data_IF_689172782991
#
_entry.id   IF_689172782991
#
_cell.length_a   1.000
_cell.length_b   1.000
_cell.length_c   1.000
_cell.angle_alpha   90.00
_cell.angle_beta   90.00
_cell.angle_gamma   90.00
#
_symmetry.space_group_name_H-M   'P 1'
#
loop_
_entity.id
_entity.type
_entity.pdbx_description
1 polymer ?
#
# COMPACT_ATOMS: atom_id res chain seq x y z
N UNK A 1 -6.45 -10.46 -15.13
CA UNK A 1 -6.45 -10.98 -13.32
C UNK A 1 -5.43 -10.77 -12.91
N UNK A 2 -5.07 -10.14 -11.68
CA UNK A 2 -4.22 -9.55 -10.85
C UNK A 2 -3.87 -11.03 -10.23
N UNK A 3 -3.04 -11.80 -10.00
CA UNK A 3 -2.03 -12.61 -9.31
C UNK A 3 -1.27 -12.46 -8.24
N UNK A 4 0.11 -11.11 -8.26
CA UNK A 4 0.79 -10.48 -7.32
C UNK A 4 0.42 -9.34 -6.47
N UNK A 5 0.90 -9.54 -5.17
CA UNK A 5 0.72 -8.73 -4.55
C UNK A 5 1.81 -8.37 -4.22
N UNK A 6 2.31 -6.44 -3.62
CA UNK A 6 3.40 -5.90 -3.23
C UNK A 6 3.04 -5.59 -1.97
N UNK A 7 3.20 -5.87 -0.86
CA UNK A 7 3.55 -5.41 0.62
C UNK A 7 4.49 -4.54 0.94
N UNK A 8 4.34 -3.31 1.00
CA UNK A 8 5.61 -2.57 1.68
C UNK A 8 5.83 -2.30 3.00
N UNK A 9 6.52 -2.71 3.49
CA UNK A 9 7.38 -2.97 5.18
C UNK A 9 8.54 -2.75 5.26
N UNK A 10 9.57 -1.75 4.90
CA UNK A 10 10.46 -1.15 4.56
C UNK A 10 10.75 -0.61 5.78
N UNK A 11 9.56 0.39 6.22
CA UNK A 11 9.68 1.78 7.09
C UNK A 11 10.74 1.58 8.89
N UNK A 12 10.75 2.53 9.03
CA UNK A 12 11.64 2.29 10.80
C UNK A 12 9.97 2.41 11.57
N UNK A 13 8.72 2.46 11.51
CA UNK A 13 8.07 3.21 12.26
C UNK A 13 8.47 4.09 13.35
N UNK A 14 9.14 4.80 13.06
CA UNK A 14 9.62 5.77 13.93
C UNK A 14 8.79 6.20 14.89
N UNK A 15 7.76 6.73 14.60
CA UNK A 15 6.50 7.22 15.73
C UNK A 15 6.06 6.91 16.46
N UNK A 16 5.55 5.25 16.35
CA UNK A 16 4.80 4.12 17.50
C UNK A 16 6.39 3.68 18.90
N UNK A 17 7.12 4.75 19.08
CA UNK A 17 8.28 4.86 19.94
C UNK A 17 7.55 3.56 21.10
N UNK A 18 9.31 2.86 21.17
CA UNK A 18 8.81 1.50 22.11
C UNK A 18 8.23 0.21 21.84
N UNK A 19 6.91 0.55 20.86
CA UNK A 19 6.71 -0.63 20.25
C UNK A 19 7.44 -1.56 18.98
N UNK A 20 7.83 -0.25 18.07
CA UNK A 20 8.45 -0.78 16.90
C UNK A 20 9.97 -0.78 17.06
N UNK A 21 10.75 -0.58 17.83
CA UNK A 21 12.12 -0.69 18.08
C UNK A 21 12.38 -2.41 17.73
N UNK A 22 11.36 -3.37 18.04
CA UNK A 22 11.80 -4.80 18.29
C UNK A 22 10.94 -5.44 17.24
N UNK A 23 9.83 -4.73 16.59
CA UNK A 23 8.25 -5.08 15.99
C UNK A 23 8.11 -4.31 14.72
N UNK A 24 8.12 -4.89 13.51
CA UNK A 24 7.54 -3.66 12.31
C UNK A 24 6.39 -3.23 13.32
N UNK A 25 5.46 -2.14 12.19
CA UNK A 25 4.02 -2.03 12.26
C UNK A 25 3.11 -3.05 11.96
N UNK A 26 2.94 -3.39 10.90
CA UNK A 26 2.23 -4.79 10.12
C UNK A 26 2.35 -5.76 11.48
N UNK A 27 3.04 -5.97 12.06
CA UNK A 27 2.70 -6.67 13.03
C UNK A 27 1.82 -6.42 14.40
N UNK A 28 1.46 -5.43 14.71
CA UNK A 28 0.34 -4.77 15.37
C UNK A 28 -0.43 -5.73 15.65
N UNK A 29 -1.19 -6.23 16.64
CA UNK A 29 -2.32 -7.07 16.35
C UNK A 29 -3.74 -6.76 16.45
N UNK A 30 -4.40 -7.01 15.73
CA UNK A 30 -5.68 -7.00 16.36
C UNK A 30 -6.56 -7.46 15.89
N UNK A 31 -7.71 -8.13 17.07
CA UNK A 31 -8.23 -9.21 17.14
C UNK A 31 -7.39 -10.28 17.31
N UNK A 32 -6.59 -10.49 17.56
CA UNK A 32 -5.58 -11.13 18.30
C UNK A 32 -5.08 -12.15 16.48
N UNK A 33 -4.48 -11.08 15.46
CA UNK A 33 -3.57 -11.02 14.24
C UNK A 33 -3.35 -9.76 13.94
N UNK A 34 -2.17 -10.31 13.30
CA UNK A 34 -1.19 -9.08 13.01
C UNK A 34 -1.92 -8.36 11.52
N UNK A 35 -1.59 -6.51 11.35
CA UNK A 35 -2.00 -6.30 10.70
C UNK A 35 -1.69 -6.75 9.36
N UNK A 36 -1.03 -7.07 8.77
CA UNK A 36 -0.02 -7.37 7.80
C UNK A 36 -0.80 -8.85 6.98
N UNK A 37 -1.07 -10.02 8.26
CA UNK A 37 -1.82 -11.21 8.15
C UNK A 37 -3.11 -11.10 8.08
N UNK A 38 -3.56 -9.94 8.48
CA UNK A 38 -5.05 -9.54 7.46
C UNK A 38 -4.73 -9.66 6.35
N UNK A 39 -3.90 -8.51 5.85
CA UNK A 39 -3.82 -8.53 4.41
C UNK A 39 -3.69 -9.40 3.45
N UNK A 40 -3.04 -10.42 3.84
CA UNK A 40 -2.47 -11.57 3.48
C UNK A 40 -3.68 -12.26 3.45
N UNK A 41 -4.41 -12.56 4.18
CA UNK A 41 -5.88 -13.30 3.83
C UNK A 41 -6.42 -12.66 3.21
N UNK A 42 -6.80 -11.51 3.02
CA UNK A 42 -8.05 -10.46 2.20
C UNK A 42 -6.98 -10.75 0.68
N UNK A 43 -6.01 -10.50 0.73
CA UNK A 43 -5.06 -10.39 -1.09
C UNK A 43 -6.02 -11.60 -1.46
N UNK A 44 -5.39 -13.24 -0.68
CA UNK A 44 -5.97 -14.39 -1.16
C UNK A 44 -7.22 -14.49 -1.93
N UNK A 45 -8.40 -14.05 -0.87
CA UNK A 45 -9.51 -14.27 -0.77
C UNK A 45 -10.33 -13.47 -1.67
N UNK A 46 -8.94 -12.43 -2.39
CA UNK A 46 -9.31 -11.13 -3.76
C UNK A 46 -8.67 -11.98 -5.18
N UNK A 47 -8.27 -13.38 -5.25
CA UNK A 47 -7.77 -14.27 -5.73
C UNK A 47 -5.69 -13.61 -6.24
N UNK A 48 -5.09 -13.42 -5.51
CA UNK A 48 -4.05 -13.00 -5.44
C UNK A 48 -3.68 -14.28 -5.06
N UNK A 49 -2.45 -15.03 -6.01
CA UNK A 49 -1.35 -16.29 -5.64
C UNK A 49 -0.26 -16.07 -5.22
N UNK A 50 0.60 -15.12 -5.52
CA UNK A 50 1.71 -14.86 -4.98
C UNK A 50 1.84 -13.44 -4.53
N UNK A 51 2.61 -13.20 -3.07
CA UNK A 51 2.99 -11.82 -2.44
C UNK A 51 4.15 -11.73 -2.05
N UNK A 52 4.71 -10.69 -2.86
CA UNK A 52 6.19 -9.97 -2.40
C UNK A 52 5.92 -9.05 -1.19
N UNK A 53 6.65 -9.44 -0.42
CA UNK A 53 6.84 -8.16 0.67
C UNK A 53 8.29 -7.32 0.83
N UNK A 54 8.34 -6.31 0.55
CA UNK A 54 9.70 -5.59 0.63
C UNK A 54 9.54 -5.20 1.77
N UNK A 55 10.91 -5.78 2.30
CA UNK A 55 11.25 -5.63 4.01
C UNK A 55 12.55 -4.93 3.98
N UNK A 56 12.42 -4.21 5.10
CA UNK A 56 14.22 -3.44 5.93
C UNK A 56 14.30 -3.63 7.07
N UNK A 57 13.73 -2.68 8.42
CA UNK A 57 13.76 -3.03 9.32
C UNK A 57 13.07 -4.33 10.02
N UNK A 58 14.09 -5.13 10.93
CA UNK A 58 12.77 -5.92 12.02
C UNK A 58 12.42 -7.22 10.58
N UNK A 59 13.19 -7.56 9.73
CA UNK A 59 12.93 -8.40 8.68
C UNK A 59 12.50 -9.72 8.86
N UNK A 60 13.31 -10.31 10.41
CA UNK A 60 13.04 -11.50 10.81
C UNK A 60 12.12 -11.65 11.11
N UNK A 61 10.46 -10.74 11.04
CA UNK A 61 9.25 -10.91 11.33
C UNK A 61 8.32 -11.37 10.18
N UNK A 62 9.22 -10.99 8.99
CA UNK A 62 8.08 -10.88 7.91
C UNK A 62 9.21 -12.57 7.04
N UNK A 63 9.86 -13.12 7.99
CA UNK A 63 10.79 -14.18 7.31
C UNK A 63 10.02 -15.22 8.06
N UNK A 64 9.46 -15.29 9.14
CA UNK A 64 8.68 -16.43 10.28
C UNK A 64 7.05 -16.35 9.25
N UNK A 65 6.75 -15.11 9.42
CA UNK A 65 5.57 -14.68 8.06
C UNK A 65 5.78 -15.81 6.97
N UNK A 66 6.62 -15.45 6.21
CA UNK A 66 6.97 -16.40 4.78
C UNK A 66 6.81 -17.81 4.90
N UNK A 67 7.87 -18.75 6.22
CA UNK A 67 7.47 -20.30 6.77
C UNK A 67 6.02 -20.16 6.75
N UNK A 68 5.19 -19.31 7.01
CA UNK A 68 3.90 -19.48 7.26
C UNK A 68 3.05 -19.46 6.63
N UNK A 69 3.51 -19.39 5.06
CA UNK A 69 2.77 -18.58 3.79
C UNK A 69 3.69 -18.85 2.66
N UNK A 70 3.46 -20.24 2.49
CA UNK A 70 5.05 -20.39 1.28
C UNK A 70 4.86 -19.29 -0.17
N UNK A 71 3.74 -19.12 -0.15
CA UNK A 71 3.43 -18.08 -1.70
C UNK A 71 3.88 -16.44 -1.02
N UNK A 72 4.67 -16.34 0.38
CA UNK A 72 4.63 -15.16 0.28
C UNK A 72 6.81 -15.25 -0.09
N UNK A 73 7.05 -14.19 -1.36
CA UNK A 73 8.37 -14.11 -1.17
C UNK A 73 8.74 -12.63 -0.27
N UNK A 74 10.19 -12.62 -0.42
CA UNK A 74 10.57 -11.39 0.31
C UNK A 74 11.83 -10.87 -0.82
N UNK A 75 11.82 -9.82 -0.43
CA UNK A 75 12.78 -8.48 -1.09
C UNK A 75 13.26 -7.62 0.00
N UNK A 76 14.46 -7.58 0.37
CA UNK A 76 15.05 -6.94 1.12
C UNK A 76 15.71 -5.83 0.55
N UNK A 77 15.56 -4.75 1.26
CA UNK A 77 16.35 -3.44 1.14
C UNK A 77 17.45 -3.01 2.36
N UNK A 78 18.57 -3.62 1.88
CA UNK A 78 19.61 -3.53 3.32
C UNK A 78 19.98 -1.96 3.51
N UNK A 79 19.32 -0.85 2.47
CA UNK A 79 19.36 0.27 2.25
C UNK A 79 18.06 1.15 3.03
N UNK A 80 17.13 0.55 3.88
CA UNK A 80 15.96 0.98 4.30
C UNK A 80 16.38 2.50 5.15
N UNK A 81 17.34 2.15 5.66
CA UNK A 81 17.51 3.54 6.19
C UNK A 81 17.86 5.23 6.03
N UNK A 82 18.72 4.53 4.36
CA UNK A 82 18.68 5.50 3.57
C UNK A 82 18.09 6.07 2.58
N UNK A 83 17.20 5.02 2.21
CA UNK A 83 16.09 5.28 1.34
C UNK A 83 14.77 5.63 1.47
N UNK A 84 14.13 6.43 0.36
CA UNK A 84 12.59 6.39 0.73
C UNK A 84 11.71 4.78 0.40
N UNK A 85 10.49 5.08 0.13
CA UNK A 85 9.05 3.57 0.34
C UNK A 85 9.79 3.14 -1.30
N UNK A 86 10.13 4.59 -2.24
CA UNK A 86 10.80 3.89 -3.61
C UNK A 86 11.85 2.83 -3.44
N UNK A 87 12.48 2.83 -3.01
CA UNK A 87 14.07 2.39 -2.79
C UNK A 87 13.77 0.73 -2.69
N UNK A 88 12.76 0.69 -1.47
CA UNK A 88 11.88 -1.07 -0.87
C UNK A 88 11.51 -1.04 -2.28
N UNK A 89 10.11 -0.75 -2.82
CA UNK A 89 9.67 -0.88 -4.09
C UNK A 89 10.64 -1.10 -5.06
N UNK A 90 11.51 -0.82 -5.34
CA UNK A 90 12.29 -1.18 -6.42
C UNK A 90 12.94 -2.70 -6.43
N UNK A 91 13.37 -3.15 -4.93
CA UNK A 91 13.85 -4.31 -4.56
C UNK A 91 12.67 -5.01 -4.96
N UNK A 92 11.34 -4.94 -5.01
CA UNK A 92 10.36 -5.68 -4.90
C UNK A 92 10.57 -6.41 -6.45
N UNK A 93 10.53 -4.75 -7.53
CA UNK A 93 10.92 -5.05 -9.03
C UNK A 93 11.27 -6.44 -9.67
N UNK A 94 12.21 -7.12 -9.19
CA UNK A 94 12.69 -8.03 -10.46
C UNK A 94 11.77 -9.29 -9.76
N UNK A 95 10.75 -9.17 -8.80
CA UNK A 95 9.75 -10.28 -8.32
C UNK A 95 8.71 -10.58 -9.22
N UNK A 96 8.40 -9.01 -9.55
CA UNK A 96 6.84 -8.90 -10.40
C UNK A 96 7.21 -9.05 -11.80
N UNK A 97 6.26 -10.32 -12.18
CA UNK A 97 5.73 -10.77 -13.72
C UNK A 97 5.06 -10.29 -14.01
N UNK A 98 3.85 -9.50 -13.35
CA UNK A 98 2.74 -8.70 -14.23
C UNK A 98 2.24 -7.97 -13.85
N UNK A 99 1.07 -7.33 -13.32
CA UNK A 99 -0.02 -6.65 -13.28
C UNK A 99 -0.09 -7.20 -11.83
N UNK A 100 -0.34 -6.27 -10.85
CA UNK A 100 -0.07 -6.12 -9.08
C UNK A 100 -0.92 -5.04 -8.41
N UNK A 101 -1.44 -5.84 -7.27
CA UNK A 101 -1.67 -4.59 -6.50
C UNK A 101 -0.60 -4.38 -5.22
N UNK A 102 -0.14 -3.07 -5.52
CA UNK A 102 0.88 -2.54 -3.82
C UNK A 102 -0.12 -2.30 -2.98
N UNK A 103 0.54 -2.61 -1.21
CA UNK A 103 -0.63 -2.50 -0.49
C UNK A 103 0.58 -1.83 0.23
N UNK A 104 0.96 -0.52 1.67
CA UNK A 104 1.96 -0.59 2.53
C UNK A 104 1.04 -1.51 3.55
N UNK A 105 1.91 -2.13 4.82
CA UNK A 105 1.98 -3.33 5.33
C UNK A 105 1.31 -2.60 6.70
N UNK A 106 0.97 -1.23 6.83
CA UNK A 106 0.26 -0.95 8.64
C UNK A 106 -1.16 -0.26 8.33
N UNK A 107 -2.11 -1.02 6.98
CA UNK A 107 -3.19 -0.84 6.89
C UNK A 107 -4.55 -1.81 7.22
N UNK A 108 -5.39 -0.90 7.96
CA UNK A 108 -6.43 -1.55 8.19
C UNK A 108 -7.82 -1.07 7.42
N UNK A 109 -8.20 -1.85 6.60
CA UNK A 109 -9.19 -1.60 5.37
C UNK A 109 -10.37 -2.65 5.33
N UNK A 110 -11.41 -2.45 4.52
CA UNK A 110 -12.55 -3.31 3.84
C UNK A 110 -12.19 -3.77 2.45
N UNK A 111 -12.45 -5.18 2.30
CA UNK A 111 -11.94 -5.95 1.13
C UNK A 111 -12.66 -5.17 0.35
N UNK A 112 -13.92 -4.31 -0.39
CA UNK A 112 -14.98 -3.82 -0.49
C UNK A 112 -13.81 -2.88 -1.77
N UNK A 113 -12.50 -2.17 -1.24
CA UNK A 113 -11.46 -1.41 -2.20
C UNK A 113 -10.15 -2.49 -2.64
N UNK A 114 -10.02 -3.39 -2.74
CA UNK A 114 -9.32 -4.56 -3.38
C UNK A 114 -10.43 -5.06 -4.28
N UNK A 115 -11.88 -5.23 -4.48
CA UNK A 115 -12.30 -5.84 -4.86
C UNK A 115 -12.83 -4.86 -6.24
N UNK A 116 -13.07 -2.97 -6.10
CA UNK A 116 -13.05 -2.08 -6.74
C UNK A 116 -11.55 -2.20 -7.54
N UNK A 117 -10.44 -2.45 -7.33
CA UNK A 117 -9.25 -2.32 -7.93
C UNK A 117 -9.22 -3.39 -9.01
N UNK A 118 -9.39 -4.94 -8.60
CA UNK A 118 -9.25 -5.75 -9.56
C UNK A 118 -10.28 -5.80 -10.16
N UNK A 119 -11.58 -5.31 -10.13
CA UNK A 119 -12.50 -5.17 -11.30
C UNK A 119 -12.27 -3.92 -12.37
N UNK A 120 -11.49 -3.07 -11.74
CA UNK A 120 -11.33 -1.77 -12.62
C UNK A 120 -10.70 -2.38 -13.91
N UNK A 121 -11.11 -1.81 -15.74
CA UNK A 121 -10.93 -1.86 -16.44
C UNK A 121 -9.53 -0.84 -16.88
N UNK A 122 -9.55 0.13 -16.05
CA UNK A 122 -8.23 0.91 -15.91
C UNK A 122 -6.74 -0.28 -15.55
N UNK A 123 -5.62 0.34 -16.22
CA UNK A 123 -4.57 -0.39 -15.87
C UNK A 123 -3.68 -0.21 -14.38
N UNK A 124 -3.69 0.89 -14.30
CA UNK A 124 -3.01 1.46 -13.07
C UNK A 124 -4.21 2.14 -12.46
N UNK A 125 -4.41 2.31 -10.89
CA UNK A 125 -5.42 2.72 -10.48
C UNK A 125 -4.60 2.95 -8.90
N UNK A 126 -5.14 4.36 -8.21
CA UNK A 126 -5.01 4.07 -7.11
C UNK A 126 -6.47 4.42 -5.90
N UNK A 127 -6.78 3.96 -5.48
CA UNK A 127 -7.88 3.91 -4.32
C UNK A 127 -7.48 4.97 -3.41
N UNK A 128 -8.53 6.09 -3.56
CA UNK A 128 -8.83 7.25 -2.59
C UNK A 128 -9.59 6.92 -1.99
N UNK A 129 -10.30 7.83 -0.88
CA UNK A 129 -11.17 8.53 0.11
C UNK A 129 -11.45 9.54 0.03
N UNK A 130 -12.57 9.78 0.68
CA UNK A 130 -13.12 11.00 1.24
C UNK A 130 -12.25 11.39 2.85
N UNK A 131 -12.33 13.03 2.93
CA UNK A 131 -11.57 12.96 4.07
C UNK A 131 -11.61 12.14 5.49
N UNK A 132 -10.53 11.78 5.77
CA UNK A 132 -10.22 11.14 6.93
C UNK A 132 -9.79 12.10 8.63
N UNK A 133 -9.50 13.25 8.29
CA UNK A 133 -8.78 14.39 9.42
C UNK A 133 -7.73 12.96 10.59
N UNK A 134 -7.03 12.33 9.82
CA UNK A 134 -6.47 11.15 10.84
C UNK A 134 -4.68 12.17 10.94
N UNK A 135 -4.50 13.03 10.43
CA UNK A 135 -3.11 14.72 10.16
C UNK A 135 -2.23 13.94 9.97
N UNK A 136 -1.87 13.17 9.21
CA UNK A 136 -1.08 12.56 7.98
C UNK A 136 -1.48 12.09 6.30
N UNK A 137 -2.24 13.40 6.69
CA UNK A 137 -2.94 12.70 4.73
C UNK A 137 -1.91 13.16 3.71
N UNK A 138 -2.38 12.18 3.10
CA UNK A 138 -1.68 12.61 1.71
C UNK A 138 -2.82 12.66 0.56
N UNK A 139 -2.84 14.10 0.04
CA UNK A 139 -3.68 14.06 -0.87
C UNK A 139 -3.55 14.19 -2.52
N UNK A 140 -4.65 14.16 -3.30
CA UNK A 140 -4.29 13.62 -4.41
C UNK A 140 -4.92 14.83 -4.69
N UNK A 141 -4.69 14.92 -6.28
CA UNK A 141 -5.41 16.19 -7.70
C UNK A 141 -5.18 15.64 -8.58
N UNK A 142 -6.13 15.33 -9.81
CA UNK A 142 -6.75 14.65 -10.52
C UNK A 142 -6.51 16.04 -12.05
N UNK A 143 -6.78 15.82 -12.91
CA UNK A 143 -7.40 15.86 -14.15
C UNK A 143 -8.69 15.34 -14.39
N UNK A 144 -9.12 16.71 -15.72
CA UNK A 144 -10.98 16.41 -15.76
C UNK A 144 -11.22 15.16 -16.18
N UNK A 145 -10.12 13.84 -16.28
CA UNK A 145 -10.59 12.52 -16.59
C UNK A 145 -10.03 11.69 -15.59
N UNK A 146 -9.53 12.18 -14.07
CA UNK A 146 -9.30 11.72 -13.12
C UNK A 146 -8.59 10.74 -13.01
N UNK A 147 -7.71 11.39 -13.59
CA UNK A 147 -5.90 10.71 -13.82
C UNK A 147 -5.16 11.73 -12.44
N UNK A 148 -4.05 10.90 -11.94
CA UNK A 148 -3.06 11.60 -11.09
C UNK A 148 -2.25 12.56 -11.67
N UNK A 149 -2.73 13.88 -10.86
CA UNK A 149 -1.90 14.84 -11.52
C UNK A 149 -0.64 14.85 -10.89
N UNK A 150 -0.69 15.15 -9.45
CA UNK A 150 -0.36 15.46 -8.10
C UNK A 150 -0.53 14.95 -6.97
N UNK A 151 0.41 14.42 -5.85
CA UNK A 151 -0.17 14.55 -4.64
C UNK A 151 0.74 15.33 -3.60
N UNK A 152 0.22 15.67 -2.43
CA UNK A 152 0.61 16.68 -1.37
C UNK A 152 0.57 16.03 0.12
N UNK A 153 1.53 16.13 1.35
CA UNK A 153 1.20 16.14 2.34
C UNK A 153 0.22 17.47 3.05
N UNK A 154 0.71 18.86 2.08
CA UNK A 154 0.32 19.95 2.07
C UNK A 154 -1.16 20.39 1.14
N UNK A 155 -1.95 20.65 2.01
CA UNK A 155 -3.40 20.85 1.09
C UNK A 155 -3.09 21.64 0.38
N UNK A 156 -2.36 22.72 1.10
CA UNK A 156 -2.26 24.79 0.28
C UNK A 156 -1.62 24.52 -0.86
N UNK A 157 -0.51 23.49 -1.38
CA UNK A 157 -0.39 23.11 -2.16
C UNK A 157 -0.48 23.09 -3.16
N UNK A 158 -1.75 21.92 -3.57
CA UNK A 158 -2.80 21.77 -4.85
C UNK A 158 -3.98 22.64 -4.84
N UNK A 159 -4.12 22.71 -5.96
CA UNK A 159 -5.31 23.89 -6.64
C UNK A 159 -6.84 23.00 -6.53
N UNK A 160 -6.77 21.69 -6.28
CA UNK A 160 -8.01 21.05 -5.60
C UNK A 160 -7.58 19.50 -4.65
N UNK A 161 -8.31 19.35 -3.93
CA UNK A 161 -8.28 18.15 -3.24
C UNK A 161 -9.54 16.99 -3.93
N UNK A 162 -8.82 16.17 -4.81
CA UNK A 162 -9.98 14.74 -5.20
C UNK A 162 -10.19 13.84 -4.14
N UNK A 163 -9.17 13.50 -3.28
CA UNK A 163 -9.19 12.57 -2.36
C UNK A 163 -8.06 12.03 -1.62
N UNK A 164 -8.00 11.37 -0.71
CA UNK A 164 -6.82 10.90 0.49
C UNK A 164 -6.44 9.55 -0.32
N UNK A 165 -5.24 8.88 -0.69
CA UNK A 165 -4.29 8.35 -0.43
C UNK A 165 -4.66 7.46 0.45
N UNK A 166 -5.35 6.35 -0.09
CA UNK A 166 -5.50 4.88 0.58
C UNK A 166 -4.16 4.20 1.38
N UNK A 167 -3.35 4.54 0.33
CA UNK A 167 -2.07 3.19 0.15
C UNK A 167 -2.51 1.84 -0.49
N UNK A 168 -3.90 1.76 -1.09
CA UNK A 168 -3.49 0.72 -2.27
C UNK A 168 -3.60 1.03 -3.49
N UNK A 169 -2.81 0.38 -4.42
CA UNK A 169 -2.69 0.91 -5.87
C UNK A 169 -3.29 -0.50 -6.75
N UNK A 170 -3.78 -0.63 -7.67
CA UNK A 170 -3.16 -1.57 -8.98
C UNK A 170 -2.15 -0.99 -9.89
N UNK A 171 -1.04 -1.12 -9.82
CA UNK A 171 0.07 -1.12 -11.03
C UNK A 171 0.31 -1.62 -12.22
N UNK A 172 0.42 -1.52 -13.52
CA UNK A 172 1.02 -2.46 -14.44
C UNK A 172 2.69 -2.36 -13.94
N UNK A 173 3.04 -3.80 -14.52
CA UNK A 173 4.36 -4.11 -14.29
C UNK A 173 5.47 -2.81 -15.04
N UNK A 174 4.51 -2.28 -15.97
CA UNK A 174 5.60 -1.26 -16.97
C UNK A 174 5.43 -0.48 -16.25
N UNK A 175 4.55 0.22 -15.79
CA UNK A 175 4.02 1.55 -14.75
C UNK A 175 5.40 1.07 -13.71
N UNK A 176 5.27 0.05 -12.84
CA UNK A 176 6.29 -0.12 -11.96
C UNK A 176 7.90 0.21 -12.28
N UNK A 177 8.16 -0.88 -13.76
CA UNK A 177 9.44 -0.41 -14.39
C UNK A 177 9.97 1.31 -14.88
N UNK A 178 8.88 2.25 -15.10
CA UNK A 178 9.10 3.31 -15.43
C UNK A 178 9.74 3.88 -13.58
N UNK A 179 8.36 3.14 -12.85
CA UNK A 179 8.78 4.30 -11.14
C UNK A 179 10.55 4.13 -11.28
N UNK A 180 10.67 2.86 -11.12
CA UNK A 180 11.91 2.58 -10.71
C UNK A 180 13.28 3.10 -11.82
N UNK A 181 13.00 3.01 -12.86
CA UNK A 181 14.38 4.55 -13.92
C UNK A 181 14.31 5.39 -13.33
N UNK A 182 12.53 6.13 -13.00
CA UNK A 182 12.42 7.46 -12.58
C UNK A 182 13.39 7.73 -11.57
N UNK A 183 13.69 7.01 -10.19
CA UNK A 183 13.88 7.07 -9.11
C UNK A 183 15.59 6.81 -8.91
N UNK A 184 15.62 5.98 -9.80
CA UNK A 184 17.40 5.59 -10.60
C UNK A 184 17.88 7.18 -11.17
N UNK A 185 17.33 7.66 -11.88
CA UNK A 185 17.34 8.88 -12.63
C UNK A 185 17.75 9.76 -11.33
N UNK A 186 17.18 9.79 -10.51
CA UNK A 186 17.04 10.86 -9.21
C UNK A 186 17.35 10.71 -7.96
N UNK A 187 18.29 9.64 -8.09
CA UNK A 187 18.75 8.71 -6.58
C UNK A 187 19.62 9.85 -6.21
N UNK A 188 20.32 10.62 -6.63
CA UNK A 188 21.46 11.41 -6.02
C UNK A 188 20.68 12.83 -5.73
N UNK A 189 19.99 13.42 -6.27
CA UNK A 189 19.13 14.35 -5.48
C UNK A 189 17.96 14.02 -4.50
N UNK A 190 17.54 12.80 -4.52
CA UNK A 190 16.41 12.29 -4.31
C UNK A 190 16.39 11.38 -3.36
N UNK A 191 17.63 10.94 -2.40
CA UNK A 191 17.52 9.19 -1.77
C UNK A 191 16.73 9.00 -1.13
N UNK A 192 15.91 9.35 -0.55
CA UNK A 192 14.51 9.50 0.29
C UNK A 192 13.30 9.29 -0.75
N UNK A 193 13.14 8.91 -2.11
CA UNK A 193 11.91 9.40 -2.25
C UNK A 193 11.06 7.85 -1.53
N UNK A 194 10.14 8.80 -1.72
CA UNK A 194 8.84 7.80 -1.74
C UNK A 194 7.86 7.23 -2.98
N UNK A 195 7.47 6.41 -3.05
CA UNK A 195 6.69 5.82 -4.18
C UNK A 195 5.89 6.14 -4.79
N UNK A 196 4.66 7.32 -4.37
CA UNK A 196 3.74 8.64 -4.72
C UNK A 196 4.46 9.69 -5.28
N UNK A 197 6.00 10.01 -5.17
CA UNK A 197 6.53 10.86 -6.09
C UNK A 197 6.67 10.33 -7.65
N UNK A 198 7.25 9.20 -7.44
CA UNK A 198 7.98 8.45 -8.76
C UNK A 198 6.54 8.40 -9.65
N UNK A 199 5.06 7.87 -8.49
CA UNK A 199 3.72 7.56 -9.28
C UNK A 199 3.60 8.97 -10.05
N UNK A 200 3.22 10.16 -9.27
CA UNK A 200 3.12 11.49 -9.86
C UNK A 200 3.93 11.85 -11.11
N UNK A 201 5.18 11.50 -10.83
CA UNK A 201 5.88 11.90 -12.12
C UNK A 201 6.06 10.95 -12.89
N UNK A 202 5.60 9.86 -13.02
CA UNK A 202 5.58 9.06 -14.36
C UNK A 202 3.65 9.07 -14.55
N UNK A 203 3.03 9.43 -13.97
CA UNK A 203 1.86 9.75 -14.30
C UNK A 203 1.49 11.29 -15.34
N UNK A 204 2.11 11.82 -14.79
CA UNK A 204 2.01 13.36 -15.44
C UNK A 204 3.04 13.48 -16.73
N UNK A 205 4.33 12.57 -16.69
CA UNK A 205 5.54 12.79 -18.09
C UNK A 205 5.38 12.11 -19.23
N UNK A 206 3.64 10.85 -19.18
CA UNK A 206 4.07 10.06 -20.34
C UNK A 206 2.55 10.51 -20.98
N UNK A 207 2.83 10.55 -21.95
CA UNK A 207 1.70 11.01 -22.95
C UNK A 207 0.99 9.76 -23.17
N UNK A 208 1.22 8.57 -22.86
CA UNK A 208 0.61 7.45 -23.31
C UNK A 208 -0.52 7.08 -21.79
N UNK A 209 -1.83 7.08 -22.23
CA UNK A 209 -3.17 7.09 -21.20
C UNK A 209 -2.74 5.60 -20.64
N UNK A 210 -2.34 4.67 -21.18
CA UNK A 210 -1.68 3.16 -20.61
C UNK A 210 -0.56 3.78 -19.26
N UNK A 211 -0.04 4.93 -19.19
CA UNK A 211 0.98 4.44 -18.13
C UNK A 211 0.28 5.54 -16.97
N UNK A 212 -0.76 6.55 -17.74
CA UNK A 212 -1.25 7.29 -16.30
C UNK A 212 -2.03 6.69 -15.37
N UNK A 213 -2.50 7.04 -14.16
CA UNK A 213 -2.85 6.46 -12.86
C UNK A 213 -4.34 7.18 -12.48
N UNK A 214 -5.25 6.40 -12.99
CA UNK A 214 -6.40 6.86 -12.66
C UNK A 214 -6.97 6.28 -11.05
N UNK A 215 -7.87 7.82 -10.35
CA UNK A 215 -7.98 8.03 -8.87
C UNK A 215 -9.55 7.34 -8.91
N UNK A 216 -9.36 6.22 -8.54
CA UNK A 216 -10.81 5.77 -7.91
C UNK A 216 -11.18 6.30 -6.57
N UNK A 217 -12.39 6.48 -6.10
CA UNK A 217 -12.33 7.44 -4.69
C UNK A 217 -13.98 6.32 -4.66
N UNK A 218 -13.33 5.99 -2.99
CA UNK A 218 -14.88 5.50 -2.43
C UNK A 218 -15.25 6.45 -1.18
N UNK A 219 -15.91 7.27 -1.18
CA UNK A 219 -16.66 7.71 -0.22
C UNK A 219 -17.13 7.02 0.64
N UNK A 220 -16.75 7.50 2.10
CA UNK A 220 -16.85 7.03 3.64
C UNK A 220 -15.99 5.24 3.54
N UNK A 221 -15.43 5.26 2.78
CA UNK A 221 -14.26 4.39 3.01
C UNK A 221 -13.88 3.91 4.03
N UNK A 222 -14.46 2.20 4.73
CA UNK A 222 -13.50 1.87 5.83
C UNK A 222 -12.07 1.52 6.03
N UNK A 223 -10.97 2.37 6.36
CA UNK A 223 -10.28 2.25 6.30
C UNK A 223 -9.10 3.21 7.35
N UNK A 224 -7.90 2.73 7.55
CA UNK A 224 -6.96 3.70 8.02
C UNK A 224 -5.44 3.16 8.41
N UNK A 225 -4.36 3.94 8.31
CA UNK A 225 -3.48 3.41 8.84
C UNK A 225 -2.91 3.31 10.10
N UNK A 226 -2.00 2.77 10.66
CA UNK A 226 -1.90 2.66 12.27
C UNK A 226 0.08 3.48 12.14
N UNK A 227 -0.33 4.52 12.56
CA UNK A 227 0.79 5.56 12.71
C UNK A 227 1.43 5.74 14.20
N UNK A 228 0.02 5.94 15.07
CA UNK A 228 0.52 6.08 16.62
C UNK A 228 -0.77 5.50 17.28
N UNK A 229 -0.50 5.80 19.08
CA UNK A 229 -1.29 5.16 19.75
C UNK A 229 -2.91 5.64 19.79
N UNK A 230 -3.04 6.93 19.57
CA UNK A 230 -4.21 7.07 19.02
C UNK A 230 -5.18 6.19 18.19
N UNK A 231 -4.50 5.88 17.00
CA UNK A 231 -4.97 5.19 15.91
C UNK A 231 -5.04 3.95 16.40
N UNK A 232 -4.63 3.29 17.08
CA UNK A 232 -4.40 2.17 18.15
C UNK A 232 -6.01 2.05 18.94
N UNK A 233 -5.52 3.08 19.62
CA UNK A 233 -7.38 3.74 20.86
C UNK A 233 -8.38 4.01 20.36
N UNK A 234 -8.60 4.22 19.05
CA UNK A 234 -9.72 4.65 18.37
C UNK A 234 -10.45 3.24 17.63
N UNK A 235 -9.34 2.36 17.08
CA UNK A 235 -9.75 0.82 16.71
C UNK A 235 -10.31 -0.29 17.91
N UNK A 236 -9.81 0.31 19.05
CA UNK A 236 -10.84 -0.63 20.23
C UNK A 236 -12.01 0.06 20.80
N UNK A 237 -12.61 0.70 20.50
CA UNK A 237 -13.77 0.94 20.38
C UNK A 237 -15.23 0.49 20.08
N UNK A 238 -16.02 0.35 20.71
CA UNK A 238 -16.98 -0.98 19.87
C UNK A 238 -17.64 -0.18 19.04
N UNK A 239 -18.01 0.79 18.51
CA UNK A 239 -18.44 1.41 17.73
C UNK A 239 -17.55 1.51 16.24
N UNK A 240 -16.56 1.21 16.35
CA UNK A 240 -15.48 0.92 15.11
C UNK A 240 -15.44 -0.47 14.56
N UNK A 241 -15.65 -1.67 15.73
CA UNK A 241 -15.50 -3.22 16.07
C UNK A 241 -16.84 -3.55 14.76
N UNK A 242 -17.77 -2.43 14.61
CA UNK A 242 -19.31 -3.12 13.55
C UNK A 242 -18.50 -2.65 12.25
N UNK A 243 -18.30 -1.28 11.88
CA UNK A 243 -17.90 -1.38 10.89
C UNK A 243 -17.26 -2.22 10.12
N UNK A 244 -16.19 -2.52 10.53
CA UNK A 244 -14.63 -3.72 10.12
C UNK A 244 -14.68 -4.77 9.97
N UNK A 245 -16.33 -5.59 10.58
CA UNK A 245 -16.86 -7.03 10.78
C UNK A 245 -17.28 -7.17 9.12
N UNK A 246 -16.64 -7.95 8.57
CA UNK A 246 -16.37 -8.55 7.17
C UNK A 246 -17.65 -9.68 7.75
N UNK A 247 -18.69 -9.14 6.83
CA UNK A 247 -19.93 -10.47 6.44
C UNK A 247 -18.89 -11.78 6.60
N UNK A 248 -19.30 -12.25 7.65
CA UNK A 248 -18.87 -14.14 7.88
C UNK A 248 -19.35 -14.67 6.60
N UNK A 249 -18.39 -14.95 5.61
CA UNK A 249 -19.08 -15.99 4.41
C UNK A 249 -17.58 -16.25 3.75
N UNK A 250 -16.27 -16.92 4.36
CA UNK A 250 -15.39 -17.57 3.33
C UNK A 250 -15.11 -18.77 4.14
N UNK A 251 -15.44 -20.28 3.29
CA UNK A 251 -15.57 -21.15 3.91
C UNK A 251 -13.94 -21.31 4.10
N UNK A 252 -13.04 -21.69 5.27
CA UNK A 252 -11.81 -22.23 5.52
C UNK A 252 -11.42 -23.57 4.35
N UNK A 253 -10.77 -22.69 3.44
CA UNK A 253 -10.43 -23.97 2.48
C UNK A 253 -9.21 -23.38 1.41
N UNK A 254 -8.53 -22.48 1.51
CA UNK A 254 -7.62 -22.05 0.85
C UNK A 254 -5.93 -22.42 1.26
N UNK A 255 -5.59 -23.84 1.05
CA UNK A 255 -4.69 -24.44 1.24
C UNK A 255 -3.66 -24.01 -0.02
N UNK A 256 -2.55 -23.43 0.44
CA UNK A 256 -1.31 -22.90 -0.78
C UNK A 256 -0.93 -24.26 -1.02
N UNK A 257 -0.82 -24.49 -2.32
CA UNK A 257 -0.34 -25.92 -2.84
C UNK A 257 1.27 -26.01 -3.05
#
# INVERSE_FOLDING_TARGET
>A
MIRQAVIMAGGLGSRLKGRTEAMPKGFIEIGGKAIVEWSVQKLFAAGVEEIIIGTGHCSEWYERLAEKYQCIKLARNDRYAETGSMGTLACCAPLVHGDFLLLESDLIYDSIGLSVLVNSVETNVILASGPTKSGDEVYLQTDDNGYLVRHSKNSSTLSRIDGELVGITKLAKKTLDSMVAYCLDHQKDQPKMEYETAMSAVSSALPDAASKIHVEKIEHYAWREIDDESHLKWLLQPSTRSSLKTKKSVRSGAKCF
#
